data_IF_485937597730
#
_entry.id   IF_485937597730
#
_cell.length_a   1.000
_cell.length_b   1.000
_cell.length_c   1.000
_cell.angle_alpha   90.00
_cell.angle_beta   90.00
_cell.angle_gamma   90.00
#
_symmetry.space_group_name_H-M   'P 1'
#
loop_
_entity.id
_entity.type
_entity.pdbx_description
1 polymer ?
#
# COMPACT_ATOMS: atom_id res chain seq x y z
N UNK A 1 -11.43 2.72 -4.84
CA UNK A 1 -11.87 1.90 -3.55
C UNK A 1 -12.92 2.50 -3.18
N UNK A 2 -14.10 2.07 -2.67
CA UNK A 2 -14.77 2.27 -1.56
C UNK A 2 -15.05 1.59 -0.20
N UNK A 3 -15.28 2.83 0.53
CA UNK A 3 -15.35 2.21 1.99
C UNK A 3 -16.38 0.71 2.47
N UNK A 4 -16.29 0.25 2.69
CA UNK A 4 -17.37 -1.08 2.79
C UNK A 4 -17.64 -1.39 4.25
N UNK A 5 -16.77 -1.04 5.05
CA UNK A 5 -17.02 -0.64 6.29
C UNK A 5 -16.14 0.06 7.08
N UNK A 6 -16.34 0.55 8.28
CA UNK A 6 -15.38 0.79 9.52
C UNK A 6 -15.80 0.43 10.53
N UNK A 7 -14.58 -0.03 11.65
CA UNK A 7 -14.79 -0.57 12.61
C UNK A 7 -13.81 -0.28 13.41
N UNK A 8 -14.75 -0.39 15.12
CA UNK A 8 -13.15 -0.51 16.53
C UNK A 8 -13.23 -1.84 16.63
N UNK A 9 -12.03 -1.86 17.11
CA UNK A 9 -11.83 -3.33 17.94
C UNK A 9 -10.67 -3.01 19.04
N UNK A 10 -11.22 -3.88 19.88
CA UNK A 10 -10.95 -4.07 21.05
C UNK A 10 -9.34 -5.22 21.18
N UNK A 11 -8.45 -4.47 20.67
CA UNK A 11 -7.20 -5.00 20.42
C UNK A 11 -6.20 -4.10 21.04
N UNK A 12 -5.24 -4.67 21.87
CA UNK A 12 -3.87 -3.96 21.98
C UNK A 12 -2.86 -4.43 21.67
N UNK A 13 -2.25 -2.99 20.64
CA UNK A 13 -1.25 -2.83 20.12
C UNK A 13 -0.09 -3.77 21.30
N UNK A 14 0.92 -4.38 19.96
CA UNK A 14 1.97 -4.79 20.58
C UNK A 14 3.23 -3.30 20.41
N UNK A 15 3.22 -2.64 19.57
CA UNK A 15 3.83 -1.60 19.51
C UNK A 15 4.89 -2.26 17.82
N UNK A 16 4.74 -3.89 17.35
CA UNK A 16 5.49 -4.19 16.21
C UNK A 16 4.54 -4.37 15.48
N UNK A 17 5.12 -3.73 13.87
CA UNK A 17 3.96 -3.84 12.85
C UNK A 17 3.73 -5.52 12.46
N UNK A 18 4.43 -5.98 12.45
CA UNK A 18 4.67 -7.68 11.45
C UNK A 18 3.80 -8.53 12.57
N UNK A 19 4.02 -8.33 13.91
CA UNK A 19 2.60 -8.72 14.99
C UNK A 19 1.57 -8.59 14.74
N UNK A 20 1.32 -7.36 14.86
CA UNK A 20 -0.02 -6.62 14.82
C UNK A 20 -0.79 -7.19 13.38
N UNK A 21 0.25 -6.81 12.02
CA UNK A 21 -0.37 -6.78 11.36
C UNK A 21 -0.96 -9.24 10.73
N UNK A 22 0.42 -9.50 11.66
CA UNK A 22 0.21 -11.27 11.49
C UNK A 22 -1.37 -11.56 12.58
N UNK A 23 -1.31 -10.93 13.28
CA UNK A 23 -2.71 -10.93 14.23
C UNK A 23 -4.20 -10.60 13.61
N UNK A 24 -3.72 -9.31 12.35
CA UNK A 24 -4.87 -9.12 11.95
C UNK A 24 -5.27 -9.44 10.89
N UNK A 25 -4.05 -10.43 9.87
CA UNK A 25 -4.38 -11.35 9.19
C UNK A 25 -5.09 -12.65 9.16
N UNK A 26 -4.33 -13.15 10.50
CA UNK A 26 -4.40 -14.76 10.76
C UNK A 26 -5.56 -14.52 11.23
N UNK A 27 -6.28 -15.99 10.91
CA UNK A 27 -7.80 -16.31 11.02
C UNK A 27 -7.51 -17.39 12.20
N UNK A 28 -8.15 -17.37 13.49
CA UNK A 28 -8.47 -18.27 14.63
C UNK A 28 -7.20 -18.10 15.53
N UNK A 29 -6.34 -16.98 15.67
CA UNK A 29 -5.51 -17.00 16.49
C UNK A 29 -5.54 -16.40 18.05
N UNK A 30 -6.91 -16.16 18.06
CA UNK A 30 -7.59 -15.12 19.23
C UNK A 30 -7.08 -13.97 18.91
N UNK A 31 -7.24 -13.47 17.85
CA UNK A 31 -6.58 -11.76 17.95
C UNK A 31 -7.42 -11.50 16.78
N UNK A 32 -8.29 -9.91 16.68
CA UNK A 32 -9.30 -9.59 15.87
C UNK A 32 -10.33 -10.88 15.11
N UNK A 33 -10.29 -12.31 15.64
CA UNK A 33 -10.98 -12.69 14.28
C UNK A 33 -11.96 -12.82 13.84
N UNK A 34 -12.93 -11.60 14.60
CA UNK A 34 -14.62 -10.50 14.27
C UNK A 34 -14.17 -10.58 12.98
N UNK A 35 -13.34 -9.62 12.76
CA UNK A 35 -12.67 -8.82 11.38
C UNK A 35 -12.97 -9.91 10.38
N UNK A 36 -12.60 -10.80 10.08
CA UNK A 36 -13.06 -11.72 8.65
C UNK A 36 -14.48 -12.23 8.69
N UNK A 37 -14.77 -12.31 9.62
CA UNK A 37 -16.91 -12.27 9.51
C UNK A 37 -17.01 -11.19 9.37
N UNK A 38 -16.92 -9.88 9.79
CA UNK A 38 -17.22 -8.63 9.14
C UNK A 38 -16.74 -8.42 8.02
N UNK A 39 -15.32 -8.95 7.12
CA UNK A 39 -15.16 -8.48 5.74
C UNK A 39 -16.25 -8.99 5.14
N UNK A 40 -16.39 -10.67 5.22
CA UNK A 40 -17.48 -11.51 4.49
C UNK A 40 -18.64 -10.74 4.29
N UNK A 41 -19.24 -10.43 5.91
CA UNK A 41 -20.60 -9.29 6.08
C UNK A 41 -20.77 -8.05 4.76
N UNK A 42 -19.88 -7.69 4.70
CA UNK A 42 -19.89 -6.20 4.13
C UNK A 42 -19.15 -6.36 2.76
N UNK A 43 -18.93 -7.36 2.16
CA UNK A 43 -17.97 -7.92 1.16
C UNK A 43 -16.31 -6.86 0.98
N UNK A 44 -15.85 -7.12 1.77
CA UNK A 44 -14.67 -6.04 2.08
C UNK A 44 -13.30 -7.07 1.44
N UNK A 45 -12.83 -6.58 0.04
CA UNK A 45 -11.83 -6.79 -1.11
C UNK A 45 -10.47 -6.80 -0.24
N UNK A 46 -9.86 -5.47 0.95
CA UNK A 46 -9.05 -5.22 1.36
C UNK A 46 -9.38 -4.93 3.07
N UNK A 47 -8.59 -5.50 3.76
CA UNK A 47 -8.15 -5.09 5.22
C UNK A 47 -7.48 -4.07 5.73
N UNK A 48 -7.61 -2.94 6.20
CA UNK A 48 -6.19 -2.16 6.81
C UNK A 48 -6.51 -1.73 8.15
N UNK A 49 -5.73 -2.04 8.73
CA UNK A 49 -5.81 -1.49 10.46
C UNK A 49 -4.89 -0.25 10.92
N UNK A 50 -5.29 0.28 11.18
CA UNK A 50 -4.62 1.94 12.07
C UNK A 50 -4.41 1.69 13.33
N UNK A 51 -3.66 1.92 13.11
CA UNK A 51 -2.68 1.72 14.42
C UNK A 51 -2.45 3.05 15.17
N UNK A 52 -1.41 3.11 16.41
CA UNK A 52 -0.75 4.06 17.07
C UNK A 52 1.06 3.57 17.26
N UNK A 53 1.35 3.32 16.53
CA UNK A 53 3.04 2.61 16.42
C UNK A 53 3.31 3.70 15.17
N UNK A 54 4.42 4.75 15.23
CA UNK A 54 5.35 5.52 14.95
C UNK A 54 6.53 4.71 14.04
N UNK A 55 6.63 3.32 14.69
CA UNK A 55 8.07 2.69 14.11
C UNK A 55 8.06 2.69 12.63
N UNK A 56 7.22 2.43 12.09
CA UNK A 56 7.23 2.36 10.79
C UNK A 56 5.68 3.60 10.03
N UNK A 57 5.67 3.98 9.01
CA UNK A 57 4.66 4.54 8.82
C UNK A 57 3.32 3.37 7.96
N UNK A 58 3.37 2.15 7.62
CA UNK A 58 3.05 1.61 7.32
C UNK A 58 3.39 -0.37 6.59
N UNK A 59 3.25 -0.98 6.76
CA UNK A 59 3.26 -2.45 6.49
C UNK A 59 2.02 -3.22 5.57
N UNK A 60 2.48 -3.48 4.37
CA UNK A 60 1.70 -4.29 3.44
C UNK A 60 2.05 -5.47 3.54
N UNK A 61 0.80 -6.77 3.42
CA UNK A 61 1.31 -8.07 3.93
C UNK A 61 2.15 -8.83 3.09
N UNK A 62 2.83 -8.05 2.20
CA UNK A 62 3.29 -8.41 0.63
C UNK A 62 3.25 -7.33 -0.67
N UNK A 63 3.86 -7.99 -1.69
CA UNK A 63 3.71 -7.41 -3.18
C UNK A 63 3.25 -8.20 -3.73
N UNK A 64 1.61 -8.22 -3.98
CA UNK A 64 0.73 -8.93 -4.88
C UNK A 64 -0.08 -9.41 -3.27
N UNK A 65 -1.28 -9.43 -3.73
CA UNK A 65 -2.11 -10.16 -2.66
C UNK A 65 -2.97 -10.79 -3.17
N UNK A 66 -3.68 -11.80 -2.63
CA UNK A 66 -5.28 -12.66 -2.67
C UNK A 66 -5.78 -12.59 -1.61
N UNK A 67 -7.17 -12.99 -1.78
CA UNK A 67 -8.47 -12.66 -1.03
C UNK A 67 -7.81 -13.30 0.68
N UNK A 68 -7.02 -13.95 1.03
CA UNK A 68 -6.34 -14.28 2.55
C UNK A 68 -5.28 -13.44 2.83
N UNK A 69 -4.58 -12.28 2.47
CA UNK A 69 -3.34 -11.90 2.36
C UNK A 69 -3.26 -10.11 1.87
N UNK A 70 -4.73 -10.09 1.60
CA UNK A 70 -5.28 -8.57 1.27
C UNK A 70 -5.67 -7.64 2.44
N UNK A 71 -4.21 -7.45 3.34
CA UNK A 71 -4.22 -6.74 4.54
C UNK A 71 -2.94 -6.20 4.86
N UNK A 72 -2.97 -4.86 5.03
CA UNK A 72 -2.06 -3.77 5.75
C UNK A 72 -2.47 -3.33 7.06
N UNK A 73 -1.13 -2.63 7.23
CA UNK A 73 -1.33 -1.82 8.58
C UNK A 73 -0.77 -0.62 8.35
N UNK A 74 -1.18 0.54 9.03
CA UNK A 74 -0.82 2.22 9.13
C UNK A 74 -0.49 2.68 10.30
N UNK A 75 0.23 3.64 10.22
CA UNK A 75 0.93 4.69 11.43
C UNK A 75 -0.70 6.04 11.13
N UNK A 76 -1.75 6.20 12.35
CA UNK A 76 -2.37 7.12 11.83
C UNK A 76 -2.35 8.44 11.23
N UNK A 77 -1.16 8.68 11.97
CA UNK A 77 -0.46 10.14 11.02
C UNK A 77 0.35 10.08 10.10
N UNK A 78 0.78 8.82 9.16
CA UNK A 78 1.18 8.73 7.95
C UNK A 78 0.44 8.59 6.93
N UNK A 79 -1.08 7.83 7.43
CA UNK A 79 -2.16 7.67 6.43
C UNK A 79 -2.38 8.77 5.61
N UNK A 80 -2.90 9.81 5.77
CA UNK A 80 -3.11 11.39 4.60
C UNK A 80 -1.81 11.51 4.87
N UNK A 81 -1.32 12.14 5.34
CA UNK A 81 0.07 13.17 5.30
C UNK A 81 1.08 12.89 4.84
N UNK A 82 1.28 11.57 4.54
CA UNK A 82 1.94 10.84 3.95
C UNK A 82 1.74 9.80 3.21
N UNK A 83 0.75 9.84 3.09
CA UNK A 83 -0.58 9.09 1.91
C UNK A 83 -0.09 7.50 2.25
N UNK A 84 0.53 6.82 3.24
CA UNK A 84 0.82 4.95 3.68
C UNK A 84 -0.23 4.94 3.03
N UNK A 85 -1.66 5.46 3.66
CA UNK A 85 -2.89 3.97 3.43
C UNK A 85 -2.96 4.01 2.13
N UNK A 86 -2.91 4.49 0.98
CA UNK A 86 -2.89 4.31 -0.30
C UNK A 86 -1.31 3.66 -0.74
N UNK A 87 -0.35 3.94 -0.39
CA UNK A 87 0.86 3.24 -0.33
C UNK A 87 0.94 1.27 -0.09
N UNK A 88 0.26 1.37 0.90
CA UNK A 88 0.16 0.26 1.44
C UNK A 88 -0.87 -0.25 0.56
N UNK A 89 -1.84 -0.16 -0.03
CA UNK A 89 -2.82 -0.61 -0.62
C UNK A 89 -1.85 -0.90 -1.98
N UNK A 90 -1.36 -0.16 -3.01
CA UNK A 90 -0.29 -0.14 -3.62
C UNK A 90 0.35 -1.55 -3.52
N UNK A 91 1.21 -1.85 -2.63
CA UNK A 91 2.18 -3.14 -2.66
C UNK A 91 0.79 -4.24 -2.85
N UNK A 92 -0.37 -4.20 -1.90
CA UNK A 92 -1.26 -5.25 -1.85
C UNK A 92 -1.77 -5.96 -3.76
N UNK A 93 -1.38 -4.15 -4.18
CA UNK A 93 -1.80 -4.52 -6.15
C UNK A 93 -0.33 -4.57 -6.75
N UNK A 94 0.22 -5.01 -5.89
CA UNK A 94 1.78 -5.43 -6.71
C UNK A 94 3.00 -3.79 -7.18
N UNK A 95 2.25 -2.92 -6.66
CA UNK A 95 2.89 -1.90 -6.84
C UNK A 95 4.42 -2.03 -5.99
N UNK A 96 5.68 -1.54 -6.90
CA UNK A 96 6.81 -1.67 -5.58
C UNK A 96 6.91 -0.11 -5.78
N UNK A 97 8.26 0.23 -4.76
CA UNK A 97 9.39 0.75 -4.66
C UNK A 97 9.74 1.21 -5.41
N UNK A 98 10.92 2.74 -5.50
CA UNK A 98 11.38 2.96 -6.94
C UNK A 98 12.78 2.38 -7.02
N UNK A 99 13.04 2.06 -8.44
CA UNK A 99 13.64 0.78 -8.97
C UNK A 99 15.47 0.88 -8.37
N UNK A 100 15.90 2.11 -8.02
CA UNK A 100 17.24 2.32 -7.42
C UNK A 100 17.10 1.60 -5.74
N UNK A 101 15.94 1.29 -5.19
CA UNK A 101 15.73 0.75 -3.82
C UNK A 101 15.20 -0.37 -3.66
N UNK A 102 14.39 -0.59 -4.70
CA UNK A 102 13.93 -2.06 -4.68
C UNK A 102 13.98 -2.35 -6.64
N UNK A 103 14.80 -3.07 -7.10
CA UNK A 103 15.54 -3.44 -8.61
C UNK A 103 14.34 -4.75 -8.60
N UNK A 104 13.74 -5.24 -8.14
CA UNK A 104 13.09 -6.84 -8.47
C UNK A 104 12.26 -6.09 -9.73
N UNK A 105 12.20 -6.63 -10.68
CA UNK A 105 11.35 -6.74 -11.78
C UNK A 105 9.95 -7.61 -11.74
N UNK A 106 9.99 -8.42 -10.61
CA UNK A 106 8.51 -9.43 -10.44
C UNK A 106 7.51 -8.60 -9.64
N UNK A 107 6.62 -8.90 -9.62
CA UNK A 107 6.03 -9.88 -10.86
C UNK A 107 5.82 -8.54 -12.22
N UNK A 108 5.94 -7.00 -12.10
CA UNK A 108 6.13 -6.34 -13.28
C UNK A 108 7.49 -5.42 -13.18
N UNK A 109 7.91 -5.31 -14.17
CA UNK A 109 8.88 -5.06 -14.17
C UNK A 109 9.16 -3.27 -14.43
N UNK A 110 7.88 -2.99 -14.84
CA UNK A 110 7.98 -1.79 -14.53
C UNK A 110 6.36 -1.38 -13.62
N UNK A 111 6.82 -1.75 -12.65
CA UNK A 111 5.88 -1.67 -11.40
C UNK A 111 6.39 -0.57 -10.13
N UNK A 112 7.44 0.09 -10.69
CA UNK A 112 8.36 0.89 -9.57
C UNK A 112 7.69 2.39 -9.49
N UNK A 113 8.25 2.72 -8.03
CA UNK A 113 7.69 4.86 -7.93
C UNK A 113 8.94 4.99 -9.11
N UNK A 114 8.43 6.43 -9.06
CA UNK A 114 9.13 7.35 -9.70
C UNK A 114 9.95 8.81 -8.42
N UNK A 115 11.30 8.73 -9.25
CA UNK A 115 11.77 9.74 -8.43
C UNK A 115 11.83 11.02 -9.73
N UNK A 116 11.97 12.27 -9.22
CA UNK A 116 12.39 12.95 -10.32
C UNK A 116 13.95 13.89 -9.79
N UNK A 117 15.09 13.45 -9.76
CA UNK A 117 16.19 13.23 -8.67
C UNK A 117 15.87 13.57 -7.44
N UNK A 118 16.52 15.02 -6.89
CA UNK A 118 15.83 15.60 -5.35
C UNK A 118 14.67 16.49 -5.20
N UNK A 119 13.87 16.51 -6.65
CA UNK A 119 12.89 17.66 -6.63
C UNK A 119 11.45 17.16 -6.16
N UNK A 120 11.07 15.70 -6.19
CA UNK A 120 9.66 15.35 -5.95
C UNK A 120 9.82 13.63 -6.02
N UNK A 121 9.01 13.07 -5.39
CA UNK A 121 8.84 11.50 -5.99
C UNK A 121 7.30 11.19 -5.54
N UNK A 122 6.95 10.08 -6.37
CA UNK A 122 5.79 9.84 -6.75
C UNK A 122 5.42 8.87 -4.92
N UNK A 123 4.08 8.65 -4.65
CA UNK A 123 3.48 7.60 -4.12
C UNK A 123 4.38 6.50 -3.15
N UNK A 124 4.42 5.93 -4.24
CA UNK A 124 5.33 4.28 -4.07
C UNK A 124 7.42 4.75 -3.71
N UNK A 125 7.66 6.02 -4.54
CA UNK A 125 8.85 5.92 -4.07
C UNK A 125 9.97 6.41 -2.69
N UNK A 126 10.38 5.79 -2.22
CA UNK A 126 11.44 6.11 -0.95
C UNK A 126 11.64 7.82 -1.19
N UNK A 127 12.74 8.16 0.19
CA UNK A 127 12.75 9.35 -0.11
C UNK A 127 14.10 9.72 -0.56
N UNK A 128 14.28 11.12 -1.24
CA UNK A 128 15.22 11.17 -1.89
C UNK A 128 16.46 11.15 -0.87
N UNK A 129 17.55 11.37 -1.30
CA UNK A 129 19.39 11.66 -0.30
C UNK A 129 18.69 13.36 0.54
N UNK A 130 18.61 14.22 0.11
CA UNK A 130 18.41 15.15 0.51
C UNK A 130 17.13 16.02 1.00
N UNK A 131 16.29 14.75 1.04
CA UNK A 131 14.30 14.64 1.06
C UNK A 131 14.36 15.13 0.15
N UNK A 132 12.99 14.93 -0.49
CA UNK A 132 12.36 15.63 -1.46
C UNK A 132 10.32 15.51 -1.14
N UNK A 133 9.46 16.03 -1.68
CA UNK A 133 8.41 16.13 -1.38
C UNK A 133 7.86 15.27 -2.44
N UNK A 134 7.04 13.98 -1.59
CA UNK A 134 6.23 12.93 -1.88
C UNK A 134 4.74 13.25 -2.40
N UNK A 135 4.64 13.04 -3.79
CA UNK A 135 3.25 13.43 -4.50
C UNK A 135 2.40 12.78 -4.61
N UNK A 136 1.25 12.52 -3.71
CA UNK A 136 -0.31 12.44 -4.19
C UNK A 136 -0.62 11.70 -5.33
N UNK A 137 0.03 11.16 -5.78
CA UNK A 137 0.32 10.53 -7.59
C UNK A 137 1.34 9.01 -7.06
N UNK A 138 0.63 8.10 -8.44
CA UNK A 138 1.22 7.11 -8.89
C UNK A 138 1.72 7.47 -10.06
N UNK A 139 3.38 6.67 -10.13
CA UNK A 139 3.78 6.64 -11.49
C UNK A 139 3.58 6.25 -12.30
N UNK A 140 2.75 7.62 -13.12
CA UNK A 140 2.72 7.18 -15.01
C UNK A 140 3.27 8.32 -15.85
N UNK A 141 4.44 7.53 -16.55
CA UNK A 141 4.33 8.16 -17.72
C UNK A 141 3.69 9.15 -18.82
N UNK A 142 1.96 8.90 -18.68
CA UNK A 142 1.50 9.93 -19.66
C UNK A 142 0.93 11.01 -18.69
N UNK A 143 0.98 11.16 -17.54
CA UNK A 143 0.92 12.50 -16.98
C UNK A 143 2.34 13.17 -16.11
N UNK A 144 2.17 14.45 -16.72
CA UNK A 144 3.09 15.26 -16.37
C UNK A 144 2.71 16.00 -14.93
N UNK A 145 4.18 16.43 -13.97
CA UNK A 145 3.87 17.18 -13.40
C UNK A 145 4.63 18.60 -12.99
N UNK A 146 4.79 19.92 -13.43
CA UNK A 146 5.49 20.73 -13.86
C UNK A 146 5.95 20.52 -15.07
N UNK A 147 5.72 19.85 -16.12
CA UNK A 147 6.01 19.37 -17.35
C UNK A 147 7.09 18.50 -17.45
N UNK A 148 7.04 17.68 -16.28
CA UNK A 148 8.23 16.35 -16.05
C UNK A 148 6.87 15.42 -16.25
N UNK A 149 7.33 14.08 -16.80
CA UNK A 149 6.73 12.75 -16.91
C UNK A 149 7.06 12.36 -15.30
N UNK A 150 5.94 12.13 -14.29
CA UNK A 150 5.91 11.20 -13.86
C UNK A 150 6.32 9.86 -13.64
N UNK A 151 7.37 9.11 -14.80
CA UNK A 151 7.52 7.67 -14.79
C UNK A 151 8.09 7.66 -15.94
N UNK A 152 8.10 6.12 -16.25
CA UNK A 152 8.86 5.88 -17.46
C UNK A 152 8.24 4.93 -17.25
N UNK A 153 7.28 4.25 -19.02
CA UNK A 153 6.81 3.03 -19.37
C UNK A 153 7.86 1.72 -18.94
N UNK A 154 8.98 1.79 -19.08
CA UNK A 154 9.55 0.33 -19.13
C UNK A 154 10.10 0.11 -17.62
N UNK A 155 10.17 1.57 -16.55
CA UNK A 155 10.52 0.78 -14.89
C UNK A 155 9.80 1.62 -14.44
N UNK A 156 9.01 3.07 -14.20
CA UNK A 156 8.26 3.32 -13.33
C UNK A 156 6.83 3.46 -14.02
N UNK A 157 5.50 2.68 -13.78
CA UNK A 157 4.41 2.81 -14.45
C UNK A 157 3.67 1.82 -13.75
N UNK A 158 3.39 2.64 -11.96
CA UNK A 158 2.62 1.90 -11.03
C UNK A 158 0.97 1.92 -11.05
N UNK A 159 0.30 3.43 -12.07
CA UNK A 159 -0.60 3.02 -12.84
C UNK A 159 -0.95 2.06 -13.83
N UNK A 160 -0.24 1.48 -14.54
CA UNK A 160 -1.00 0.55 -15.04
C UNK A 160 -0.83 -0.69 -14.02
N UNK A 161 0.15 -1.30 -12.85
CA UNK A 161 -0.05 -2.54 -12.45
C UNK A 161 -1.37 -2.29 -11.85
N UNK A 162 -1.56 -0.89 -11.14
CA UNK A 162 -2.93 -0.78 -10.49
C UNK A 162 -4.14 -1.45 -11.42
N UNK A 163 -4.06 -0.56 -12.61
CA UNK A 163 -5.26 -1.06 -13.81
C UNK A 163 -5.65 -2.77 -13.83
N UNK A 164 -3.63 -2.88 -13.98
CA UNK A 164 -3.97 -4.95 -14.25
C UNK A 164 -4.33 -5.88 -13.00
N UNK A 165 -4.25 -4.94 -11.69
CA UNK A 165 -4.61 -5.81 -10.42
C UNK A 165 -6.11 -5.18 -10.01
N UNK A 166 -6.38 -4.36 -10.82
CA UNK A 166 -7.78 -3.97 -10.17
C UNK A 166 -9.18 -4.99 -9.93
N UNK A 167 -9.24 -5.28 -11.26
CA UNK A 167 -10.17 -6.49 -11.11
C UNK A 167 -9.75 -8.20 -10.13
N UNK A 168 -8.87 -8.24 -9.97
CA UNK A 168 -8.26 -9.41 -8.90
C UNK A 168 -8.07 -9.15 -7.38
N UNK A 169 -8.09 -7.58 -7.21
CA UNK A 169 -8.36 -7.17 -6.20
C UNK A 169 -10.12 -6.98 -5.77
N UNK A 170 -10.92 -6.15 -6.36
CA UNK A 170 -12.39 -6.34 -6.55
C UNK A 170 -13.21 -7.71 -6.11
N UNK A 171 -12.50 -8.98 -6.66
CA UNK A 171 -13.02 -9.84 -6.83
C UNK A 171 -12.62 -11.13 -5.21
N UNK A 172 -11.86 -10.48 -4.49
CA UNK A 172 -11.91 -11.38 -3.27
C UNK A 172 -13.33 -11.41 -2.10
N UNK A 173 -14.33 -10.56 -2.34
CA UNK A 173 -15.18 -10.99 -1.89
C UNK A 173 -16.59 -10.55 -2.24
#
# INVERSE_FOLDING_TARGET
MQLARYETISYTETGNFTTDLQRFRVTNDGYMDSIHTSRNTYTADVGVIVLDNSSYCGLASGIGSNAASAFASVYWNCATGYYSFAHEIGHLQSARHDATNDPSTSPYAYGHGYRYGNSWRTIMAYDCTSGCPRLNYWSNPNISYNGVPMGNASTADNQRVLVNTKATIAAFR
#
